data_IF_459995710413
#
_entry.id   IF_459995710413
#
_cell.length_a   1.000
_cell.length_b   1.000
_cell.length_c   1.000
_cell.angle_alpha   90.00
_cell.angle_beta   90.00
_cell.angle_gamma   90.00
#
_symmetry.space_group_name_H-M   'P 1'
#
loop_
_entity.id
_entity.type
_entity.pdbx_description
1 polymer ?
#
# COMPACT_ATOMS: atom_id res chain seq x y z
N UNK A 1 -24.28 -52.72 13.12
CA UNK A 1 -24.42 -52.38 11.18
C UNK A 1 -24.24 -50.94 10.89
N UNK A 2 -23.74 -51.00 9.76
CA UNK A 2 -23.38 -49.44 9.17
C UNK A 2 -24.50 -49.40 7.90
N UNK A 3 -25.36 -48.57 8.14
CA UNK A 3 -26.78 -48.57 7.01
C UNK A 3 -25.96 -47.41 5.68
N UNK A 4 -25.94 -48.35 4.78
CA UNK A 4 -25.52 -48.02 3.40
C UNK A 4 -26.14 -46.62 2.82
N UNK A 5 -26.36 -45.48 2.80
CA UNK A 5 -26.89 -44.79 2.86
C UNK A 5 -26.64 -44.71 0.71
N UNK A 6 -28.19 -45.30 0.23
CA UNK A 6 -28.40 -45.39 -1.02
C UNK A 6 -28.79 -43.75 -1.63
N UNK A 7 -27.80 -43.06 -1.89
CA UNK A 7 -28.11 -41.33 -2.61
C UNK A 7 -28.72 -41.85 -3.81
N UNK A 8 -29.72 -41.58 -4.03
CA UNK A 8 -29.96 -42.09 -5.71
C UNK A 8 -29.45 -41.11 -6.58
N UNK A 9 -29.32 -41.51 -8.31
CA UNK A 9 -28.68 -40.91 -9.31
C UNK A 9 -29.45 -39.17 -9.22
N UNK A 10 -30.65 -39.19 -9.25
CA UNK A 10 -31.50 -37.65 -9.33
C UNK A 10 -30.78 -36.87 -8.50
N UNK A 11 -30.92 -37.28 -7.04
CA UNK A 11 -30.65 -36.94 -5.59
C UNK A 11 -29.28 -36.21 -5.58
N UNK A 12 -28.42 -36.88 -6.22
CA UNK A 12 -26.90 -36.47 -6.68
C UNK A 12 -27.11 -35.20 -7.89
N UNK A 13 -27.36 -35.14 -8.65
CA UNK A 13 -27.59 -34.35 -9.71
C UNK A 13 -27.91 -32.98 -9.00
N UNK A 14 -29.48 -33.53 -8.44
CA UNK A 14 -29.76 -31.80 -7.98
C UNK A 14 -28.84 -30.94 -7.03
N UNK A 15 -27.99 -32.04 -5.98
CA UNK A 15 -27.31 -31.74 -5.25
C UNK A 15 -25.75 -30.84 -5.71
N UNK A 16 -25.27 -31.58 -7.10
CA UNK A 16 -24.31 -30.93 -7.63
C UNK A 16 -24.95 -29.37 -8.52
N UNK A 17 -25.73 -29.95 -8.67
CA UNK A 17 -26.47 -28.18 -9.88
C UNK A 17 -26.87 -26.66 -8.76
N UNK A 18 -27.09 -27.73 -7.45
CA UNK A 18 -27.35 -26.67 -6.51
C UNK A 18 -25.89 -26.06 -6.13
N UNK A 19 -24.86 -26.95 -6.13
CA UNK A 19 -23.61 -26.55 -5.19
C UNK A 19 -22.79 -25.19 -6.73
N UNK A 20 -23.32 -25.65 -7.77
CA UNK A 20 -22.53 -24.96 -8.79
C UNK A 20 -22.97 -23.40 -8.72
N UNK A 21 -24.67 -23.66 -8.56
CA UNK A 21 -25.36 -22.32 -8.68
C UNK A 21 -24.66 -21.41 -7.46
N UNK A 22 -24.55 -21.97 -6.36
CA UNK A 22 -23.76 -20.99 -5.02
C UNK A 22 -22.73 -20.64 -5.32
N UNK A 23 -21.65 -21.93 -6.01
CA UNK A 23 -20.46 -21.45 -6.34
C UNK A 23 -20.47 -20.34 -7.69
N UNK A 24 -20.98 -20.45 -8.67
CA UNK A 24 -21.04 -19.38 -9.33
C UNK A 24 -21.91 -18.02 -8.76
N UNK A 25 -22.74 -17.79 -7.86
CA UNK A 25 -23.40 -16.62 -6.84
C UNK A 25 -22.03 -16.25 -6.33
N UNK A 26 -21.55 -17.14 -5.96
CA UNK A 26 -20.35 -16.38 -4.64
C UNK A 26 -19.35 -16.20 -5.55
N UNK A 27 -18.77 -16.07 -6.60
CA UNK A 27 -17.38 -15.84 -7.65
C UNK A 27 -18.31 -14.61 -8.05
N UNK A 28 -19.45 -13.93 -8.68
CA UNK A 28 -20.38 -12.86 -8.87
C UNK A 28 -20.10 -11.70 -7.61
N UNK A 29 -20.48 -12.27 -6.61
CA UNK A 29 -21.03 -11.61 -4.95
C UNK A 29 -18.94 -10.80 -4.76
N UNK A 30 -17.84 -11.83 -4.82
CA UNK A 30 -16.69 -11.15 -4.38
C UNK A 30 -16.02 -10.96 -5.11
N UNK A 31 -16.21 -10.82 -7.07
CA UNK A 31 -15.75 -10.01 -7.68
C UNK A 31 -16.58 -8.59 -7.67
N UNK A 32 -18.04 -8.82 -7.42
CA UNK A 32 -18.62 -7.40 -7.46
C UNK A 32 -18.17 -6.77 -6.11
N UNK A 33 -18.32 -7.24 -4.80
CA UNK A 33 -17.98 -6.15 -3.98
C UNK A 33 -16.42 -6.86 -3.64
N UNK A 34 -15.55 -6.94 -4.37
CA UNK A 34 -13.90 -6.98 -4.33
C UNK A 34 -13.79 -5.35 -4.67
N UNK A 35 -13.01 -5.07 -3.54
CA UNK A 35 -12.52 -3.33 -3.49
C UNK A 35 -11.71 -3.26 -4.47
N UNK A 36 -11.89 -2.30 -5.45
CA UNK A 36 -10.64 -2.04 -6.49
C UNK A 36 -10.20 -0.91 -5.77
N UNK A 37 -8.78 -0.95 -5.80
CA UNK A 37 -7.80 0.11 -5.23
C UNK A 37 -7.74 1.12 -7.15
N UNK A 38 -8.47 2.79 -6.68
CA UNK A 38 -7.96 3.35 -7.87
C UNK A 38 -6.81 4.45 -7.42
N UNK A 39 -5.80 3.82 -8.38
CA UNK A 39 -4.89 4.72 -8.45
C UNK A 39 -4.59 6.07 -8.97
N UNK A 40 -4.29 6.60 -8.08
CA UNK A 40 -4.33 8.01 -8.31
C UNK A 40 -2.96 8.74 -8.58
N UNK A 41 -2.84 9.28 -9.79
CA UNK A 41 -1.36 9.88 -9.86
C UNK A 41 -1.13 11.58 -9.66
N UNK A 42 -0.31 11.91 -9.29
CA UNK A 42 -0.19 13.21 -8.85
C UNK A 42 1.46 13.60 -9.53
N UNK A 43 1.48 14.51 -9.72
CA UNK A 43 2.93 15.55 -10.15
C UNK A 43 3.36 16.19 -8.96
N UNK A 44 4.83 16.19 -9.33
CA UNK A 44 5.85 17.15 -8.39
C UNK A 44 5.66 18.48 -7.48
N UNK A 45 5.02 18.83 -6.67
CA UNK A 45 4.39 19.70 -6.50
C UNK A 45 3.05 20.02 -5.94
N UNK A 46 2.75 19.11 -6.07
CA UNK A 46 0.53 18.96 -6.17
C UNK A 46 0.98 18.56 -4.37
N UNK A 47 -0.37 18.79 -4.08
CA UNK A 47 -1.03 18.75 -2.72
C UNK A 47 -1.66 17.39 -2.51
N UNK A 48 -1.63 16.41 -2.28
CA UNK A 48 -2.10 15.27 -2.43
C UNK A 48 -3.29 15.08 -0.67
N UNK A 49 -4.57 15.26 -0.31
CA UNK A 49 -5.06 15.24 0.46
C UNK A 49 -5.07 13.65 1.30
N UNK A 50 -5.10 13.51 2.05
CA UNK A 50 -4.93 12.26 2.71
C UNK A 50 -6.48 11.45 3.19
N UNK A 51 -7.72 12.40 3.05
CA UNK A 51 -8.91 12.19 3.54
C UNK A 51 -9.46 11.24 4.69
N UNK A 52 -8.19 10.61 5.53
CA UNK A 52 -8.64 9.41 6.25
C UNK A 52 -8.13 7.98 5.75
N UNK A 53 -7.73 8.39 4.92
CA UNK A 53 -7.97 7.05 3.49
C UNK A 53 -6.25 6.34 3.75
N UNK A 54 -5.47 6.74 4.19
CA UNK A 54 -4.04 6.62 4.34
C UNK A 54 -3.78 6.21 5.72
N UNK A 55 -3.74 5.10 6.27
CA UNK A 55 -3.34 4.76 7.78
C UNK A 55 -2.83 3.48 7.70
N UNK A 56 -1.79 3.07 8.75
CA UNK A 56 -1.33 1.66 8.78
C UNK A 56 -2.32 1.07 10.01
N UNK A 57 -2.31 2.35 11.36
CA UNK A 57 -3.07 1.79 12.30
C UNK A 57 -4.43 2.63 12.60
N UNK A 58 -5.38 2.10 13.64
CA UNK A 58 -6.31 2.69 13.86
C UNK A 58 -6.51 3.33 14.99
N UNK A 59 -5.30 3.63 15.34
CA UNK A 59 -5.37 5.09 15.71
C UNK A 59 -4.43 6.36 14.82
N UNK A 60 -4.55 6.10 13.78
CA UNK A 60 -3.87 6.92 12.58
C UNK A 60 -4.95 7.74 12.73
N UNK A 61 -5.70 9.13 12.45
CA UNK A 61 -6.36 9.74 11.85
C UNK A 61 -5.81 10.57 10.80
N UNK A 62 -5.59 10.32 9.30
CA UNK A 62 -5.30 11.30 8.59
C UNK A 62 -5.65 12.12 7.93
N UNK A 63 -7.26 12.56 8.63
CA UNK A 63 -8.10 13.13 7.99
C UNK A 63 -7.73 14.56 8.18
N UNK A 64 -7.67 16.17 7.33
CA UNK A 64 -7.74 17.01 7.09
C UNK A 64 -5.87 17.52 6.65
N UNK A 65 -4.76 16.23 6.86
CA UNK A 65 -3.44 15.83 6.60
C UNK A 65 -3.55 16.10 5.05
N UNK A 66 -2.49 16.82 4.46
CA UNK A 66 -2.01 16.97 3.17
C UNK A 66 -0.40 16.31 2.74
N UNK A 67 0.47 15.93 2.24
CA UNK A 67 1.52 15.67 2.02
C UNK A 67 1.54 16.29 0.41
N UNK A 68 3.03 16.71 0.11
CA UNK A 68 3.45 16.72 -1.50
C UNK A 68 4.53 16.45 -1.39
N UNK A 69 5.44 16.29 -2.71
CA UNK A 69 6.74 15.68 -3.27
C UNK A 69 6.93 16.77 -3.46
N UNK A 70 7.86 18.06 -2.81
CA UNK A 70 8.37 19.31 -3.29
C UNK A 70 9.67 18.96 -4.50
N UNK A 71 10.19 18.10 -3.99
CA UNK A 71 11.28 18.07 -5.17
C UNK A 71 11.80 16.59 -4.61
N UNK A 72 12.63 16.34 -6.15
CA UNK A 72 13.16 14.80 -6.24
C UNK A 72 14.61 14.48 -6.74
N UNK A 73 15.20 14.69 -6.24
CA UNK A 73 16.74 14.65 -6.73
C UNK A 73 17.29 13.21 -6.29
N UNK A 74 18.09 13.16 -7.74
CA UNK A 74 19.53 11.80 -7.49
C UNK A 74 20.57 12.06 -7.21
N UNK A 75 20.91 11.74 -5.96
CA UNK A 75 22.14 12.45 -5.80
C UNK A 75 23.08 11.28 -5.62
N UNK A 76 24.70 11.61 -5.95
CA UNK A 76 26.20 10.55 -5.54
C UNK A 76 25.47 10.35 -3.77
N UNK A 77 26.16 8.84 -3.93
CA UNK A 77 26.45 8.53 -2.23
C UNK A 77 27.08 9.66 -1.74
N UNK A 78 28.35 10.09 -2.27
CA UNK A 78 29.13 11.13 -1.58
C UNK A 78 29.01 12.05 -1.15
N UNK A 79 27.72 13.01 -2.34
CA UNK A 79 27.26 13.80 -2.16
C UNK A 79 26.61 14.10 -1.07
N UNK A 80 25.87 13.20 -1.32
CA UNK A 80 24.87 12.96 0.17
C UNK A 80 25.50 12.92 1.49
N UNK A 81 26.65 12.24 1.90
CA UNK A 81 27.30 12.23 2.81
C UNK A 81 27.91 13.33 3.11
N UNK A 82 28.50 14.23 2.18
CA UNK A 82 28.92 15.99 2.52
C UNK A 82 27.72 16.70 3.15
N UNK A 83 26.35 16.60 2.39
CA UNK A 83 25.06 17.31 3.05
C UNK A 83 24.93 16.75 4.08
N UNK A 84 25.13 15.74 4.45
CA UNK A 84 24.10 15.20 6.15
C UNK A 84 24.76 14.45 6.83
N UNK A 85 26.61 14.21 6.33
CA UNK A 85 27.16 13.99 7.43
C UNK A 85 27.36 12.70 8.09
N UNK A 86 26.56 11.65 8.08
CA UNK A 86 26.67 10.11 8.76
C UNK A 86 26.39 9.19 7.88
N UNK A 87 27.89 8.62 7.90
CA UNK A 87 27.76 6.72 6.98
C UNK A 87 26.43 5.79 7.72
N UNK A 88 25.63 5.60 7.10
CA UNK A 88 25.15 4.77 7.97
C UNK A 88 25.52 3.32 7.56
N UNK A 89 26.17 2.47 8.55
CA UNK A 89 27.24 1.54 8.77
C UNK A 89 27.23 0.40 7.42
N UNK A 90 26.42 0.00 6.93
CA UNK A 90 25.74 -0.88 6.14
C UNK A 90 26.08 -0.29 4.72
N UNK A 91 25.99 1.12 4.95
CA UNK A 91 26.29 1.65 3.39
C UNK A 91 27.89 1.80 2.95
N UNK A 92 28.29 2.02 4.16
CA UNK A 92 30.03 2.50 4.21
C UNK A 92 30.73 1.65 3.24
N UNK A 93 30.37 0.34 2.94
CA UNK A 93 30.97 -0.35 2.06
C UNK A 93 30.92 -0.30 0.81
N UNK A 94 30.04 0.31 -0.18
CA UNK A 94 29.32 0.25 -1.15
C UNK A 94 29.09 1.89 -1.74
N UNK A 95 30.14 2.74 -1.69
CA UNK A 95 30.47 4.35 -2.47
C UNK A 95 29.89 4.34 -3.69
N UNK A 96 28.89 3.40 -4.60
CA UNK A 96 28.83 3.10 -5.86
C UNK A 96 27.24 3.19 -6.07
N UNK A 97 26.29 3.65 -4.69
CA UNK A 97 25.13 3.83 -5.13
C UNK A 97 24.70 5.24 -5.20
N UNK A 98 23.52 5.56 -5.92
CA UNK A 98 23.37 6.62 -5.99
C UNK A 98 21.78 6.78 -4.72
N UNK A 99 21.93 7.52 -4.02
CA UNK A 99 20.79 8.12 -3.52
C UNK A 99 19.50 9.04 -3.88
N UNK A 100 18.21 8.26 -3.85
CA UNK A 100 17.30 9.34 -4.02
C UNK A 100 16.63 10.12 -2.81
N UNK A 101 16.82 11.59 -3.37
CA UNK A 101 16.92 12.57 -2.09
C UNK A 101 15.00 12.95 -2.15
N UNK A 102 14.10 12.59 -1.37
CA UNK A 102 12.73 13.28 -1.43
C UNK A 102 12.80 14.38 -0.56
N UNK A 103 12.69 15.63 -0.52
CA UNK A 103 11.74 16.66 0.17
C UNK A 103 10.34 16.46 0.17
N UNK A 104 9.77 16.46 1.56
CA UNK A 104 7.89 15.76 1.65
C UNK A 104 7.58 17.19 2.64
N UNK A 105 6.48 17.77 1.85
CA UNK A 105 6.10 18.81 3.17
C UNK A 105 4.44 18.66 3.76
N UNK A 106 4.35 18.10 4.90
CA UNK A 106 2.97 17.72 5.18
C UNK A 106 2.45 19.09 5.84
N UNK A 107 1.49 19.81 5.34
CA UNK A 107 -0.40 20.42 5.65
C UNK A 107 -0.53 19.68 6.97
N UNK A 108 -1.22 19.99 7.86
CA UNK A 108 -1.99 20.11 9.04
C UNK A 108 -3.39 20.94 9.03
N UNK A 109 -4.40 20.90 8.68
CA UNK A 109 -5.76 21.53 8.14
C UNK A 109 -6.70 21.32 9.32
N UNK A 110 -6.26 21.63 10.98
CA UNK A 110 -7.39 21.46 12.32
C UNK A 110 -7.43 20.21 12.70
N UNK A 111 -6.70 19.16 12.57
CA UNK A 111 -6.52 17.54 13.01
C UNK A 111 -5.64 17.88 14.10
N UNK A 112 -5.79 17.78 15.43
CA UNK A 112 -6.35 17.59 16.85
C UNK A 112 -5.46 16.41 17.21
N UNK A 113 -5.68 15.49 16.41
CA UNK A 113 -6.00 13.86 17.00
C UNK A 113 -5.61 13.09 16.54
N UNK A 114 -4.24 13.01 15.49
CA UNK A 114 -3.82 12.58 14.41
C UNK A 114 -2.19 12.52 14.04
N UNK A 115 -2.19 11.95 13.04
CA UNK A 115 -0.48 11.87 12.60
C UNK A 115 -0.84 11.19 11.32
N UNK A 116 0.51 11.61 10.60
CA UNK A 116 0.86 11.09 9.32
C UNK A 116 2.37 9.98 9.98
N UNK A 117 2.48 8.37 9.54
CA UNK A 117 3.37 7.84 9.51
C UNK A 117 4.29 7.66 8.57
N UNK A 118 5.66 8.14 8.78
CA UNK A 118 6.50 8.54 7.38
C UNK A 118 6.60 7.02 6.97
N UNK A 119 6.49 5.88 7.78
CA UNK A 119 6.37 4.51 7.02
C UNK A 119 5.71 4.01 6.05
N UNK A 120 4.51 4.46 6.26
CA UNK A 120 3.71 4.47 4.82
C UNK A 120 3.74 4.76 3.84
N UNK A 121 5.00 5.68 3.56
CA UNK A 121 5.48 6.32 2.29
C UNK A 121 6.84 4.97 1.88
N UNK A 122 6.73 4.61 0.43
CA UNK A 122 7.15 3.56 -0.18
C UNK A 122 7.69 4.00 -1.48
N UNK A 123 9.34 4.03 -1.62
CA UNK A 123 9.24 4.63 -3.37
C UNK A 123 8.76 2.88 -4.29
N UNK A 124 8.78 3.59 -5.17
CA UNK A 124 8.10 2.75 -6.22
C UNK A 124 8.44 2.43 -7.48
N UNK A 125 9.46 1.68 -7.87
CA UNK A 125 10.18 1.65 -9.69
C UNK A 125 8.95 0.92 -10.04
N UNK A 126 9.74 0.58 -11.43
CA UNK A 126 8.40 -0.55 -12.35
C UNK A 126 8.90 -1.57 -11.96
N UNK A 127 10.52 -2.09 -11.36
CA UNK A 127 10.81 -3.36 -10.63
C UNK A 127 10.75 -4.09 -9.17
N UNK A 128 11.00 -2.91 -8.74
CA UNK A 128 10.96 -2.85 -7.07
C UNK A 128 10.06 -2.05 -6.46
N UNK A 129 10.41 -2.80 -5.28
CA UNK A 129 9.76 -1.39 -4.28
C UNK A 129 10.54 -0.83 -3.09
N UNK A 130 11.23 0.07 -2.80
CA UNK A 130 12.27 0.37 -1.88
C UNK A 130 11.32 1.00 -0.99
N UNK A 131 11.90 0.83 0.34
CA UNK A 131 11.04 1.07 1.53
C UNK A 131 12.20 2.42 2.20
N UNK A 132 11.44 3.71 2.66
CA UNK A 132 12.57 4.58 3.10
C UNK A 132 12.81 4.25 4.19
N UNK A 133 14.23 4.24 4.52
CA UNK A 133 14.97 4.19 5.57
C UNK A 133 15.28 5.52 6.36
N UNK A 134 14.85 5.63 7.76
CA UNK A 134 14.99 6.53 8.47
C UNK A 134 16.16 6.94 8.40
#
# INVERSE_FOLDING_TARGET
MKRKIRVSKTLSVILLSVALVLCAWRIWYVNATAYSFETQEYGIGEWIPLNGDFFYSKEENTNGYSVRVREAEVVRYEDFMQRFGKPVDYLAENTQHDVVLLTVDFKNENNTDGGVFIRDFNLLNEAQSAYFNK
#
